data_IF_555166646454
#
_entry.id   IF_555166646454
#
_cell.length_a   1.000
_cell.length_b   1.000
_cell.length_c   1.000
_cell.angle_alpha   90.00
_cell.angle_beta   90.00
_cell.angle_gamma   90.00
#
_symmetry.space_group_name_H-M   'P 1'
#
loop_
_entity.id
_entity.type
_entity.pdbx_description
1 polymer ?
#
# COMPACT_ATOMS: atom_id res chain seq x y z
N UNK A 1 28.32 9.25 1.63
CA UNK A 1 29.22 8.34 2.52
C UNK A 1 28.92 7.83 3.97
N UNK A 2 28.66 8.20 4.32
CA UNK A 2 27.94 7.73 5.97
C UNK A 2 27.40 6.69 5.45
N UNK A 3 26.16 6.89 4.62
CA UNK A 3 25.08 5.57 4.28
C UNK A 3 25.96 3.97 3.97
N UNK A 4 26.91 4.25 3.43
CA UNK A 4 27.44 3.31 2.74
C UNK A 4 28.82 3.03 3.72
N UNK A 5 29.24 3.33 4.76
CA UNK A 5 30.16 3.09 5.95
C UNK A 5 29.04 2.35 6.80
N UNK A 6 27.98 2.62 6.94
CA UNK A 6 26.74 2.12 7.69
C UNK A 6 26.64 1.02 7.25
N UNK A 7 26.03 0.60 6.02
CA UNK A 7 26.00 -0.56 5.50
C UNK A 7 26.82 -1.62 5.54
N UNK A 8 27.99 -1.15 5.09
CA UNK A 8 29.45 -1.90 5.38
C UNK A 8 29.25 -2.52 6.54
N UNK A 9 29.21 -1.21 7.74
CA UNK A 9 29.36 -2.02 8.82
C UNK A 9 28.40 -3.32 9.46
N UNK A 10 26.79 -3.10 9.03
CA UNK A 10 25.94 -3.82 9.20
C UNK A 10 26.12 -5.28 8.27
N UNK A 11 26.68 -5.24 7.29
CA UNK A 11 27.29 -6.31 6.95
C UNK A 11 28.25 -7.19 7.17
N UNK A 12 29.61 -6.66 7.83
CA UNK A 12 30.28 -7.00 8.74
C UNK A 12 29.89 -8.05 10.04
N UNK A 13 28.71 -6.92 10.74
CA UNK A 13 28.09 -7.63 12.36
C UNK A 13 26.94 -8.86 11.35
N UNK A 14 26.47 -8.72 10.21
CA UNK A 14 25.77 -10.16 9.77
C UNK A 14 26.41 -10.68 9.59
N UNK A 15 27.57 -11.17 9.36
CA UNK A 15 28.96 -12.48 9.41
C UNK A 15 29.06 -13.02 10.80
N UNK A 16 28.39 -12.24 11.81
CA UNK A 16 28.67 -12.99 13.64
C UNK A 16 27.06 -13.30 13.74
N UNK A 17 26.02 -12.99 13.92
CA UNK A 17 24.76 -13.40 13.92
C UNK A 17 23.39 -12.50 13.78
N UNK A 18 22.37 -11.93 13.51
CA UNK A 18 21.62 -10.87 13.17
C UNK A 18 20.92 -10.38 14.47
N UNK A 19 21.84 -9.57 15.09
CA UNK A 19 21.58 -9.39 16.29
C UNK A 19 21.38 -8.05 16.78
N UNK A 20 21.53 -7.43 15.85
CA UNK A 20 21.43 -5.60 16.08
C UNK A 20 21.30 -5.01 14.52
N UNK A 21 20.52 -3.55 14.58
CA UNK A 21 20.53 -3.38 13.29
C UNK A 21 19.36 -2.68 13.09
N UNK A 22 18.84 -1.47 12.03
CA UNK A 22 18.41 -0.83 11.76
C UNK A 22 17.21 -1.79 10.20
N UNK A 23 16.33 -2.07 10.00
CA UNK A 23 15.41 -2.01 8.71
C UNK A 23 14.78 -1.39 8.31
N UNK A 24 14.76 -0.32 6.93
CA UNK A 24 14.44 0.42 6.71
C UNK A 24 13.32 0.27 5.55
N UNK A 25 11.77 0.39 5.55
CA UNK A 25 10.96 0.22 4.50
C UNK A 25 10.28 1.26 4.50
N UNK A 26 10.21 1.50 3.02
CA UNK A 26 9.28 2.35 2.03
C UNK A 26 7.94 1.61 2.13
N UNK A 27 6.68 2.40 2.55
CA UNK A 27 5.76 1.55 2.53
C UNK A 27 4.60 2.96 2.31
N UNK A 28 2.98 2.34 1.91
CA UNK A 28 2.19 2.98 1.67
C UNK A 28 0.94 2.37 2.97
N UNK A 29 -0.32 3.08 3.24
CA UNK A 29 -1.03 3.47 4.46
C UNK A 29 -1.68 2.03 4.81
N UNK A 30 -1.93 1.37 3.53
CA UNK A 30 -2.61 0.08 3.87
C UNK A 30 -1.45 -0.94 4.24
N UNK A 31 -0.55 -1.14 3.52
CA UNK A 31 0.62 -1.78 4.08
C UNK A 31 1.29 -2.13 5.37
N UNK A 32 1.41 -0.48 6.02
CA UNK A 32 1.59 0.04 7.03
C UNK A 32 0.75 -0.23 8.15
N UNK A 33 -0.43 -0.30 7.88
CA UNK A 33 -1.78 -0.36 9.14
C UNK A 33 -1.39 -1.79 8.96
N UNK A 34 -2.11 -2.70 8.18
CA UNK A 34 -2.26 -4.23 7.98
C UNK A 34 -1.48 -5.35 8.30
N UNK A 35 -0.43 -5.01 7.20
CA UNK A 35 0.76 -6.05 7.34
C UNK A 35 1.94 -6.01 8.45
N UNK A 36 2.83 -5.00 8.23
CA UNK A 36 3.53 -4.17 8.81
C UNK A 36 3.85 -4.76 10.18
N UNK A 37 3.30 -4.00 11.21
CA UNK A 37 2.48 -4.26 12.65
C UNK A 37 2.62 -5.91 12.71
N UNK A 38 1.92 -6.88 12.15
CA UNK A 38 2.22 -8.35 12.25
C UNK A 38 3.45 -8.64 12.24
N UNK A 39 3.96 -8.46 11.11
CA UNK A 39 5.35 -8.83 10.47
C UNK A 39 6.37 -8.15 11.57
N UNK A 40 6.15 -7.00 11.73
CA UNK A 40 7.27 -6.69 12.34
C UNK A 40 7.15 -7.44 14.01
N UNK A 41 5.79 -7.18 14.77
CA UNK A 41 5.70 -8.31 15.98
C UNK A 41 6.32 -9.48 16.40
N UNK A 42 5.83 -10.29 15.07
CA UNK A 42 6.61 -11.64 14.92
C UNK A 42 8.13 -11.75 14.70
N UNK A 43 8.49 -10.81 13.97
CA UNK A 43 10.12 -11.04 13.43
C UNK A 43 10.80 -10.20 14.68
N UNK A 44 10.40 -9.72 15.70
CA UNK A 44 10.68 -8.72 17.15
C UNK A 44 11.18 -10.48 18.06
N UNK A 45 10.08 -10.62 18.31
CA UNK A 45 9.62 -12.37 19.14
C UNK A 45 11.36 -13.27 18.80
N UNK A 46 11.73 -12.97 17.36
CA UNK A 46 12.99 -13.72 17.14
C UNK A 46 14.27 -12.73 16.93
N UNK A 47 14.37 -11.67 16.79
CA UNK A 47 15.40 -10.38 16.71
C UNK A 47 15.00 -9.54 17.68
N UNK A 48 14.50 -9.36 18.83
CA UNK A 48 14.33 -8.33 19.22
C UNK A 48 15.07 -7.05 19.40
N UNK A 49 16.64 -7.21 19.18
CA UNK A 49 17.23 -6.15 19.26
C UNK A 49 17.23 -5.26 17.67
N UNK A 50 16.35 -5.84 16.40
CA UNK A 50 16.15 -5.32 15.22
C UNK A 50 15.50 -3.79 15.21
N UNK A 51 15.93 -2.37 14.97
CA UNK A 51 15.19 -1.47 14.97
C UNK A 51 14.35 -1.50 13.54
N UNK A 52 12.71 -1.11 13.52
CA UNK A 52 12.88 -0.47 12.23
C UNK A 52 12.62 1.30 11.98
N UNK A 53 12.63 1.54 10.80
CA UNK A 53 12.59 2.71 10.45
C UNK A 53 11.26 2.88 9.48
N UNK A 54 10.09 3.00 9.26
CA UNK A 54 9.02 3.27 8.26
C UNK A 54 8.69 4.60 7.94
N UNK A 55 9.20 4.26 6.30
CA UNK A 55 9.41 5.86 5.71
C UNK A 55 7.56 5.80 4.91
N UNK A 56 6.70 6.53 5.30
CA UNK A 56 5.19 6.53 4.47
C UNK A 56 5.40 7.66 3.13
N UNK A 57 5.17 6.94 2.32
CA UNK A 57 5.16 7.91 1.20
C UNK A 57 4.14 7.08 -0.03
N UNK A 58 3.95 8.38 -1.41
CA UNK A 58 3.47 7.61 -2.40
C UNK A 58 4.42 6.34 -2.89
N UNK A 59 3.52 5.60 -4.20
CA UNK A 59 4.90 4.62 -5.14
C UNK A 59 5.95 5.25 -5.75
N UNK A 60 5.60 6.39 -5.99
CA UNK A 60 7.31 7.20 -6.09
C UNK A 60 8.02 7.90 -5.73
N UNK A 61 7.53 8.23 -4.41
CA UNK A 61 8.47 8.56 -3.46
C UNK A 61 9.29 7.24 -2.99
N UNK A 62 8.58 6.13 -2.95
CA UNK A 62 9.05 5.09 -2.37
C UNK A 62 10.33 4.64 -3.13
N UNK A 63 9.64 4.58 -4.37
CA UNK A 63 10.50 4.21 -6.09
C UNK A 63 11.95 4.71 -5.46
N UNK A 64 12.02 6.50 -5.34
CA UNK A 64 12.64 6.90 -5.23
C UNK A 64 14.01 6.89 -3.84
N UNK A 65 13.27 6.40 -2.63
CA UNK A 65 14.00 6.22 -1.90
C UNK A 65 15.10 4.64 -2.13
N UNK A 66 13.90 3.95 -2.77
CA UNK A 66 14.93 2.87 -3.12
C UNK A 66 16.42 2.84 -3.48
N UNK A 67 16.13 3.69 -5.20
CA UNK A 67 17.05 4.16 -6.16
C UNK A 67 18.35 4.92 -4.90
N UNK A 68 17.58 5.74 -4.27
CA UNK A 68 18.96 6.47 -3.52
C UNK A 68 19.66 5.98 -2.21
N UNK A 69 18.91 4.78 -2.07
CA UNK A 69 19.20 3.81 -1.39
C UNK A 69 19.01 4.17 0.16
N UNK A 70 17.91 5.16 0.31
CA UNK A 70 17.06 6.01 1.73
C UNK A 70 16.35 4.39 2.47
N UNK A 71 15.61 3.79 1.71
CA UNK A 71 15.34 2.64 2.37
C UNK A 71 16.12 1.59 1.78
N UNK A 72 15.74 0.06 2.81
CA UNK A 72 16.61 -1.49 2.08
C UNK A 72 15.92 -1.55 0.95
N UNK A 73 14.27 -1.82 1.25
CA UNK A 73 13.40 -2.29 0.22
C UNK A 73 12.07 -1.13 0.51
N UNK A 74 11.08 -1.42 -0.38
CA UNK A 74 9.71 -0.82 -0.16
C UNK A 74 8.54 -1.61 -0.78
N UNK A 75 7.46 -1.52 -0.08
CA UNK A 75 6.46 -1.98 -0.82
C UNK A 75 5.38 -0.84 -1.73
N UNK A 76 5.24 -1.50 -3.28
CA UNK A 76 5.16 -0.79 -4.48
C UNK A 76 4.04 -1.64 -5.16
N UNK A 77 3.19 -0.77 -5.79
CA UNK A 77 1.88 -1.09 -6.67
C UNK A 77 2.32 0.23 -8.10
N UNK A 78 1.40 -0.07 -9.08
CA UNK A 78 1.55 -0.06 -10.59
C UNK A 78 2.62 0.03 -11.28
N UNK A 79 3.13 0.57 -12.20
CA UNK A 79 4.35 0.79 -13.17
C UNK A 79 5.70 1.43 -12.15
N UNK A 80 6.50 0.38 -12.45
CA UNK A 80 7.58 0.16 -11.22
C UNK A 80 9.05 0.39 -12.63
N UNK A 81 9.87 1.36 -11.68
CA UNK A 81 10.89 1.46 -12.81
C UNK A 81 11.75 0.28 -13.16
N UNK A 82 12.57 0.33 -14.44
CA UNK A 82 13.00 -0.89 -14.46
C UNK A 82 14.30 -0.88 -13.77
N UNK A 83 14.51 0.35 -13.25
CA UNK A 83 16.16 0.05 -12.22
C UNK A 83 15.63 -0.89 -10.69
N UNK A 84 14.58 -1.24 -10.69
CA UNK A 84 13.66 -1.60 -9.37
C UNK A 84 13.81 -3.03 -9.25
N UNK A 85 14.60 -4.02 -9.14
CA UNK A 85 14.11 -5.44 -8.74
C UNK A 85 12.79 -5.74 -7.81
N UNK A 86 11.65 -6.25 -8.34
CA UNK A 86 10.21 -6.84 -7.67
C UNK A 86 9.87 -7.89 -7.66
N UNK A 87 9.63 -8.10 -6.78
CA UNK A 87 8.68 -9.46 -6.26
C UNK A 87 7.25 -9.38 -5.87
N UNK A 88 6.33 -9.90 -6.95
CA UNK A 88 4.87 -9.96 -6.64
C UNK A 88 4.84 -10.64 -5.01
N UNK A 89 3.41 -9.44 -4.90
CA UNK A 89 3.21 -10.63 -3.12
C UNK A 89 1.68 -10.62 -3.85
N UNK A 90 0.90 -9.73 -3.82
CA UNK A 90 -0.74 -10.29 -3.87
C UNK A 90 -1.62 -9.55 -4.86
N UNK A 91 -2.41 -9.66 -5.48
CA UNK A 91 -3.09 -8.51 -6.09
C UNK A 91 -4.73 -8.68 -4.80
N UNK A 92 -4.87 -6.65 -4.72
CA UNK A 92 -5.63 -5.95 -3.71
C UNK A 92 -6.58 -5.71 -4.89
N UNK A 93 -8.36 -5.93 -4.51
CA UNK A 93 -9.32 -5.61 -5.38
C UNK A 93 -9.27 -4.02 -4.45
N UNK A 94 -9.69 -3.55 -5.65
CA UNK A 94 -10.82 -2.19 -5.76
C UNK A 94 -12.07 -2.47 -5.12
N UNK A 95 -12.40 -1.50 -4.19
CA UNK A 95 -13.98 -1.76 -3.67
C UNK A 95 -14.82 -0.50 -4.30
N UNK A 96 -15.87 0.03 -4.43
CA UNK A 96 -16.61 1.12 -3.89
C UNK A 96 -16.75 1.21 -2.61
N UNK A 97 -16.76 2.49 -2.82
CA UNK A 97 -17.05 3.19 -0.83
C UNK A 97 -17.78 4.17 -0.69
N UNK A 98 -19.40 3.93 -0.10
CA UNK A 98 -20.20 4.86 -0.78
C UNK A 98 -21.10 5.07 1.12
N UNK A 99 -21.89 5.98 0.80
CA UNK A 99 -22.37 5.91 2.33
C UNK A 99 -23.60 5.30 2.69
N UNK A 100 -24.21 4.72 3.59
CA UNK A 100 -25.56 3.99 3.99
C UNK A 100 -26.67 4.47 3.71
N UNK A 101 -26.79 5.89 3.36
CA UNK A 101 -27.76 6.37 2.74
C UNK A 101 -27.62 6.79 0.65
N UNK A 102 -26.63 5.77 0.53
CA UNK A 102 -26.98 5.63 -1.05
C UNK A 102 -27.80 4.89 -1.89
N UNK A 103 -28.40 5.07 -2.77
CA UNK A 103 -29.05 4.17 -2.86
C UNK A 103 -28.86 2.98 -3.55
N UNK A 104 -28.11 2.79 -3.92
CA UNK A 104 -27.12 1.22 -4.19
C UNK A 104 -26.60 0.39 -2.92
N UNK A 105 -26.85 1.30 -1.47
CA UNK A 105 -26.07 0.72 -0.39
C UNK A 105 -26.91 -0.72 -0.50
N UNK A 106 -27.95 -0.95 -0.63
CA UNK A 106 -28.49 -2.71 -0.96
C UNK A 106 -28.27 -3.73 -2.24
N UNK A 107 -27.47 -2.98 -3.19
CA UNK A 107 -27.37 -3.86 -3.66
C UNK A 107 -26.47 -4.67 -4.07
N UNK A 108 -26.42 -6.32 -4.93
CA UNK A 108 -25.40 -6.89 -4.39
C UNK A 108 -23.98 -6.58 -5.00
N UNK A 109 -23.82 -5.36 -6.42
CA UNK A 109 -22.85 -4.95 -7.07
C UNK A 109 -22.53 -3.40 -6.84
N UNK A 110 -21.90 -2.80 -7.06
CA UNK A 110 -21.90 -1.68 -7.80
C UNK A 110 -21.61 -1.01 -9.03
N UNK A 111 -22.77 -0.79 -9.54
CA UNK A 111 -22.84 -0.85 -11.25
C UNK A 111 -21.58 0.29 -11.70
N UNK A 112 -21.02 0.24 -12.61
CA UNK A 112 -19.47 0.70 -13.29
C UNK A 112 -19.94 2.33 -13.59
N UNK A 113 -20.93 2.43 -14.39
CA UNK A 113 -21.85 3.62 -15.02
C UNK A 113 -22.36 4.46 -13.82
N UNK A 114 -22.51 4.09 -12.63
CA UNK A 114 -23.02 4.77 -11.56
C UNK A 114 -21.64 5.57 -10.72
N UNK A 115 -20.43 5.11 -11.20
CA UNK A 115 -19.73 6.02 -10.75
C UNK A 115 -19.19 7.16 -11.62
N UNK A 116 -19.98 7.62 -12.19
CA UNK A 116 -20.55 8.86 -13.21
C UNK A 116 -21.48 9.58 -12.63
N UNK A 117 -22.20 8.64 -11.69
CA UNK A 117 -23.69 9.71 -11.45
C UNK A 117 -23.49 10.28 -9.80
N UNK A 118 -22.30 10.23 -9.15
CA UNK A 118 -22.49 10.60 -7.89
C UNK A 118 -21.26 11.39 -7.84
N UNK A 119 -20.86 12.95 -7.37
CA UNK A 119 -19.57 13.74 -6.77
C UNK A 119 -18.48 12.26 -6.18
N UNK A 120 -17.74 12.51 -6.99
CA UNK A 120 -16.46 11.53 -7.05
C UNK A 120 -15.37 12.15 -5.78
N UNK A 121 -14.44 11.15 -5.04
CA UNK A 121 -13.44 11.06 -4.55
C UNK A 121 -12.49 10.50 -5.05
N UNK A 122 -10.95 11.19 -5.46
CA UNK A 122 -10.13 10.63 -5.57
C UNK A 122 -9.12 10.84 -4.38
N UNK A 123 -8.36 9.22 -4.50
CA UNK A 123 -7.28 9.32 -4.19
C UNK A 123 -6.32 9.37 -4.85
N UNK A 124 -5.31 10.46 -4.79
CA UNK A 124 -4.08 10.96 -5.42
C UNK A 124 -3.06 10.07 -5.08
N UNK A 125 -3.37 8.92 -5.10
CA UNK A 125 -2.13 7.63 -4.83
C UNK A 125 -1.54 6.79 -6.25
N UNK A 126 -0.77 5.82 -6.09
CA UNK A 126 -0.67 5.27 -7.35
C UNK A 126 -1.81 4.64 -8.42
N UNK A 127 -2.82 3.99 -7.41
CA UNK A 127 -4.03 4.02 -7.89
C UNK A 127 -4.86 4.41 -8.91
N UNK A 128 -5.09 6.02 -8.93
CA UNK A 128 -5.29 7.01 -9.62
C UNK A 128 -5.35 6.28 -11.28
N UNK A 129 -4.20 5.64 -11.58
CA UNK A 129 -4.00 5.25 -13.25
C UNK A 129 -4.99 4.09 -13.12
N UNK A 130 -5.13 3.06 -12.41
CA UNK A 130 -5.86 1.88 -12.60
C UNK A 130 -7.78 2.73 -12.68
N UNK A 131 -8.11 3.42 -11.74
CA UNK A 131 -9.37 4.25 -11.69
C UNK A 131 -9.47 4.97 -12.94
N UNK A 132 -8.44 5.45 -13.52
CA UNK A 132 -8.66 6.55 -14.84
C UNK A 132 -9.00 5.41 -15.90
N UNK A 133 -8.16 4.60 -15.79
CA UNK A 133 -8.16 3.36 -16.92
C UNK A 133 -9.94 3.13 -17.10
N UNK A 134 -10.36 2.77 -15.93
CA UNK A 134 -11.73 1.94 -15.55
C UNK A 134 -12.50 3.33 -15.76
N UNK A 135 -12.59 4.60 -16.00
CA UNK A 135 -13.11 5.68 -16.34
C UNK A 135 -13.23 5.55 -17.71
N UNK A 136 -12.24 6.25 -18.22
CA UNK A 136 -11.71 5.67 -20.03
C UNK A 136 -12.32 4.41 -20.73
N UNK A 137 -11.82 3.06 -20.13
CA UNK A 137 -12.24 1.87 -20.88
C UNK A 137 -14.18 2.02 -21.19
N UNK A 138 -14.55 2.29 -20.15
CA UNK A 138 -16.32 2.63 -19.49
C UNK A 138 -16.91 3.84 -20.46
N UNK A 139 -16.47 4.98 -20.91
CA UNK A 139 -16.62 5.97 -21.09
C UNK A 139 -17.14 6.80 -20.34
N UNK A 140 -17.08 6.98 -19.19
CA UNK A 140 -17.28 7.40 -17.84
C UNK A 140 -16.61 8.53 -17.53
N UNK A 141 -17.55 10.08 -17.45
CA UNK A 141 -16.66 11.07 -16.98
C UNK A 141 -17.10 11.68 -15.36
N UNK A 142 -16.51 11.07 -14.55
CA UNK A 142 -16.51 11.27 -13.05
C UNK A 142 -16.43 12.61 -12.65
N UNK A 143 -17.33 12.96 -11.78
CA UNK A 143 -17.66 14.73 -10.83
C UNK A 143 -16.61 14.46 -10.04
N UNK A 144 -15.84 14.40 -10.54
CA UNK A 144 -13.89 14.97 -9.22
C UNK A 144 -14.42 15.64 -8.42
N UNK A 145 -14.78 16.25 -7.33
CA UNK A 145 -14.92 17.41 -5.97
C UNK A 145 -13.82 17.33 -5.43
N UNK A 146 -13.51 16.04 -4.96
CA UNK A 146 -12.46 15.98 -4.34
C UNK A 146 -10.63 14.96 -4.13
N UNK A 147 -9.76 15.67 -3.82
CA UNK A 147 -8.94 14.72 -4.34
C UNK A 147 -7.81 15.23 -3.13
N UNK A 148 -7.49 13.57 -2.54
CA UNK A 148 -6.63 13.45 -1.05
C UNK A 148 -5.72 12.29 -1.25
N UNK A 149 -4.70 12.46 -0.10
CA UNK A 149 -3.78 11.35 -0.26
C UNK A 149 -4.15 10.54 1.18
N UNK A 150 -4.61 10.97 1.72
CA UNK A 150 -5.39 10.02 2.54
C UNK A 150 -6.75 9.20 2.63
N UNK A 151 -6.39 7.60 2.97
CA UNK A 151 -7.70 7.09 2.25
C UNK A 151 -9.10 6.97 3.88
N UNK A 152 -8.51 7.43 4.84
CA UNK A 152 -9.39 7.74 6.32
C UNK A 152 -10.09 9.17 6.16
N UNK A 153 -9.23 9.75 5.01
CA UNK A 153 -9.77 11.45 5.02
C UNK A 153 -11.32 10.89 4.16
N UNK A 154 -10.75 10.31 2.59
CA UNK A 154 -12.10 9.72 1.88
C UNK A 154 -13.04 9.00 3.07
N UNK A 155 -12.69 7.92 3.32
CA UNK A 155 -13.84 7.25 4.65
C UNK A 155 -14.45 7.98 5.46
N UNK A 156 -14.09 9.39 5.77
CA UNK A 156 -14.90 10.03 6.33
C UNK A 156 -15.78 11.10 5.33
N UNK A 157 -15.47 11.55 4.94
CA UNK A 157 -16.23 12.21 3.79
C UNK A 157 -16.72 11.72 3.09
N UNK A 158 -17.48 10.11 2.81
CA UNK A 158 -17.89 9.21 2.09
C UNK A 158 -18.89 8.94 3.61
N UNK A 159 -18.64 8.75 4.76
CA UNK A 159 -19.81 8.89 5.73
C UNK A 159 -20.34 10.13 6.24
N UNK A 160 -19.78 11.50 6.13
CA UNK A 160 -20.35 12.32 6.02
C UNK A 160 -21.38 12.78 4.59
N UNK A 161 -21.83 11.59 3.75
CA UNK A 161 -22.43 11.97 2.40
C UNK A 161 -21.60 12.98 1.32
N UNK A 162 -20.65 13.09 1.36
CA UNK A 162 -20.12 13.80 0.27
C UNK A 162 -19.73 13.94 -0.72
N UNK A 163 -19.62 12.34 -1.14
CA UNK A 163 -19.63 11.40 -2.33
C UNK A 163 -19.29 10.02 -2.43
N UNK A 164 -19.00 9.48 -3.03
CA UNK A 164 -18.41 7.80 -3.55
C UNK A 164 -17.28 7.72 -3.81
N UNK A 165 -16.34 6.60 -3.32
CA UNK A 165 -14.51 6.94 -3.84
C UNK A 165 -14.87 5.15 -4.13
N UNK A 166 -13.51 4.90 -4.60
CA UNK A 166 -12.65 3.77 -4.95
C UNK A 166 -11.77 3.50 -4.45
N UNK A 167 -11.78 2.37 -3.01
CA UNK A 167 -10.32 2.22 -2.52
C UNK A 167 -9.78 0.43 -2.38
N UNK A 168 -8.34 -0.07 -2.13
CA UNK A 168 -8.04 -0.68 -1.66
C UNK A 168 -8.47 -1.48 -0.97
N UNK A 169 -9.21 -2.92 -1.25
CA UNK A 169 -9.04 -3.85 -0.21
C UNK A 169 -8.58 -3.85 1.41
N UNK A 170 -7.46 -3.91 1.13
CA UNK A 170 -6.42 -3.53 2.14
C UNK A 170 -6.74 -3.13 2.74
N UNK A 171 -6.65 -1.71 2.50
CA UNK A 171 -7.05 -0.67 3.44
C UNK A 171 -8.31 -1.03 4.31
N UNK A 172 -9.64 -1.23 3.98
CA UNK A 172 -10.75 -1.89 4.17
C UNK A 172 -10.96 -2.67 5.23
N UNK A 173 -10.01 -3.50 5.45
CA UNK A 173 -9.89 -4.86 6.60
C UNK A 173 -10.38 -3.99 7.48
N UNK A 174 -10.26 -3.05 7.59
CA UNK A 174 -10.56 -2.50 9.06
C UNK A 174 -11.02 -0.86 9.26
N UNK A 175 -12.80 -0.64 8.96
CA UNK A 175 -12.89 0.45 9.06
C UNK A 175 -13.82 1.42 10.04
N UNK A 176 -13.43 2.40 10.39
CA UNK A 176 -13.71 3.08 11.76
C UNK A 176 -14.69 4.18 11.46
N UNK A 177 -15.57 3.90 10.26
CA UNK A 177 -16.67 5.09 9.67
C UNK A 177 -17.70 3.98 9.14
N UNK A 178 -18.89 4.73 9.66
CA UNK A 178 -20.18 4.16 8.77
C UNK A 178 -20.32 4.07 7.26
N UNK A 179 -19.46 3.22 6.56
CA UNK A 179 -19.81 3.02 4.92
C UNK A 179 -20.18 2.18 4.84
N UNK A 180 -20.52 1.36 3.64
CA UNK A 180 -20.53 0.44 2.51
C UNK A 180 -19.96 0.35 2.02
N UNK A 181 -19.21 -0.78 1.63
CA UNK A 181 -18.16 -1.36 0.65
C UNK A 181 -18.99 -2.62 -0.18
N UNK A 182 -18.91 -2.19 -1.64
CA UNK A 182 -19.44 -3.23 -2.59
C UNK A 182 -18.44 -3.49 -3.80
N UNK A 183 -18.59 -4.89 -4.22
CA UNK A 183 -17.72 -5.35 -5.31
C UNK A 183 -18.11 -4.34 -6.77
N UNK A 184 -17.17 -3.80 -7.32
CA UNK A 184 -17.34 -3.30 -8.58
C UNK A 184 -17.93 -4.20 -9.41
N UNK A 185 -19.17 -4.06 -10.21
CA UNK A 185 -19.66 -5.21 -11.63
C UNK A 185 -18.66 -5.00 -12.08
N UNK A 186 -17.63 -4.49 -12.76
CA UNK A 186 -16.22 -4.79 -13.61
C UNK A 186 -15.03 -5.03 -12.54
N UNK A 187 -14.74 -6.45 -11.82
CA UNK A 187 -13.65 -6.23 -10.87
C UNK A 187 -12.48 -5.33 -11.33
N UNK A 188 -11.58 -4.61 -10.39
CA UNK A 188 -10.54 -4.11 -10.43
C UNK A 188 -9.51 -4.52 -9.56
N UNK A 189 -8.28 -4.38 -9.76
CA UNK A 189 -7.04 -4.97 -9.27
C UNK A 189 -6.42 -4.00 -8.92
N UNK A 190 -5.23 -3.63 -8.21
CA UNK A 190 -3.61 -3.24 -7.74
C UNK A 190 -3.08 -4.72 -7.59
N UNK A 191 -1.80 -4.37 -8.14
CA UNK A 191 -0.87 -5.29 -7.79
C UNK A 191 -0.08 -4.85 -6.51
N UNK A 192 0.18 -5.88 -5.50
CA UNK A 192 1.51 -5.41 -4.50
C UNK A 192 2.45 -6.00 -4.97
N UNK A 193 4.29 -5.42 -4.61
CA UNK A 193 5.37 -6.07 -4.96
C UNK A 193 5.98 -5.26 -3.83
N UNK A 194 7.06 -5.75 -3.66
CA UNK A 194 7.99 -5.76 -3.03
C UNK A 194 9.05 -5.05 -3.74
N UNK A 195 9.96 -4.04 -3.87
CA UNK A 195 10.84 -3.57 -4.88
C UNK A 195 12.40 -2.97 -3.53
N UNK A 196 13.16 -3.43 -4.60
CA UNK A 196 14.63 -3.51 -3.98
C UNK A 196 15.62 -3.00 -4.60
N UNK A 197 16.65 -2.57 -4.94
CA UNK A 197 17.51 -2.10 -5.96
C UNK A 197 18.21 -3.20 -6.77
N UNK A 198 18.62 -3.78 -5.44
CA UNK A 198 19.40 -5.49 -6.27
C UNK A 198 19.04 -6.52 -4.71
N UNK A 199 18.62 -7.69 -4.70
CA UNK A 199 18.37 -8.67 -3.83
C UNK A 199 19.29 -9.09 -3.27
N UNK A 200 20.71 -9.09 -3.59
CA UNK A 200 21.82 -8.85 -3.22
C UNK A 200 22.53 -8.00 -2.48
N UNK A 201 22.12 -7.05 -2.56
CA UNK A 201 23.33 -6.04 -1.86
C UNK A 201 22.23 -5.54 -0.76
N UNK A 202 20.54 -6.29 -0.60
CA UNK A 202 20.14 -6.14 0.87
C UNK A 202 20.82 -6.96 2.46
N UNK A 203 20.73 -6.19 2.97
CA UNK A 203 21.14 -6.67 4.47
C UNK A 203 20.57 -8.05 4.59
N UNK A 204 21.45 -8.73 5.81
CA UNK A 204 21.02 -10.04 6.05
C UNK A 204 19.45 -10.08 6.80
N UNK A 205 19.67 -8.90 7.89
CA UNK A 205 18.40 -8.58 8.82
C UNK A 205 16.93 -8.20 7.96
N UNK A 206 17.30 -7.47 6.42
CA UNK A 206 16.16 -6.60 5.66
C UNK A 206 15.89 -8.28 4.93
N UNK A 207 16.87 -9.55 4.27
CA UNK A 207 16.39 -10.06 3.27
C UNK A 207 15.84 -11.67 4.26
N UNK A 208 16.26 -11.39 5.73
CA UNK A 208 15.64 -12.07 6.80
C UNK A 208 14.06 -12.03 6.74
N UNK A 209 13.72 -10.33 7.39
CA UNK A 209 12.23 -9.70 7.14
C UNK A 209 11.45 -9.97 6.25
N UNK A 210 11.61 -9.59 4.99
CA UNK A 210 10.92 -10.21 4.04
C UNK A 210 10.45 -11.29 3.98
N UNK A 211 10.78 -12.94 4.24
CA UNK A 211 10.54 -14.19 4.58
C UNK A 211 9.42 -14.04 5.43
N UNK A 212 9.26 -13.17 6.42
CA UNK A 212 8.02 -12.67 7.69
C UNK A 212 6.72 -12.25 6.64
N UNK A 213 7.02 -12.10 5.58
CA UNK A 213 5.61 -12.01 5.23
C UNK A 213 4.52 -12.81 5.19
N UNK A 214 4.89 -14.26 5.19
CA UNK A 214 3.88 -15.36 5.87
C UNK A 214 2.68 -14.86 6.64
N UNK A 215 3.42 -14.09 7.83
CA UNK A 215 2.53 -13.20 9.00
C UNK A 215 1.99 -12.15 8.65
N UNK A 216 2.07 -11.62 7.39
CA UNK A 216 1.52 -10.52 7.53
C UNK A 216 -0.37 -9.73 7.81
N UNK A 217 -1.13 -11.75 7.65
CA UNK A 217 -2.53 -11.56 8.00
C UNK A 217 -2.60 -11.68 9.66
N UNK A 218 -1.39 -11.86 10.15
CA UNK A 218 -1.67 -12.09 11.76
C UNK A 218 -1.85 -13.47 12.38
N UNK A 219 -1.65 -14.75 11.53
CA UNK A 219 -1.70 -15.91 11.78
C UNK A 219 -0.58 -16.47 11.93
#
# INVERSE_FOLDING_TARGET
>A
ICYEEERLHQHIQALKNIETGTIRVGTFSSVATHWLPHMIKRFKEDYPLIEFELLLGDYKEIEQWIEEGRVDFGFLSGEISANIEKVFIEKDRLLAVIPSSHPLAQANVFPIQALGESPFMLLEKGESEVISNIFSEHGISPMVHFKTWDDYAIMSMVENELGISILPELILKRIPYNVVVKELEVPAYRSIYIGMKEQKLLTIAAKKFITYLQYRDGV
#
